data_IF_048268706470
#
_entry.id   IF_048268706470
#
_cell.length_a   1.000
_cell.length_b   1.000
_cell.length_c   1.000
_cell.angle_alpha   90.00
_cell.angle_beta   90.00
_cell.angle_gamma   90.00
#
_symmetry.space_group_name_H-M   'P 1'
#
loop_
_entity.id
_entity.type
_entity.pdbx_description
1 polymer ?
#
# COMPACT_ATOMS: atom_id res chain seq x y z
N UNK A 1 -3.71 7.04 -11.09
CA UNK A 1 -4.89 6.78 -10.32
C UNK A 1 -5.32 8.70 -10.04
N UNK A 2 -6.38 9.29 -10.38
CA UNK A 2 -6.47 10.46 -9.74
C UNK A 2 -7.57 10.16 -8.18
N UNK A 3 -6.72 10.71 -7.16
CA UNK A 3 -7.84 9.94 -5.95
C UNK A 3 -9.50 11.40 -6.64
N UNK A 4 -10.50 11.05 -6.36
CA UNK A 4 -11.63 11.63 -6.72
C UNK A 4 -12.30 12.40 -5.30
N UNK A 5 -11.66 12.09 -4.13
CA UNK A 5 -11.90 12.67 -3.00
C UNK A 5 -10.44 13.30 -2.25
N UNK A 6 -9.74 14.04 -2.81
CA UNK A 6 -8.41 14.68 -1.92
C UNK A 6 -9.18 15.94 -2.10
N UNK A 7 -8.85 16.89 -0.94
CA UNK A 7 -8.89 18.39 -1.21
C UNK A 7 -7.51 18.69 -1.98
N UNK A 8 -7.56 19.62 -2.85
CA UNK A 8 -6.60 20.08 -3.13
C UNK A 8 -5.66 21.05 -2.17
N UNK A 9 -4.67 20.91 -2.11
CA UNK A 9 -3.83 21.39 -0.65
C UNK A 9 -4.04 20.74 0.18
N UNK A 10 -5.00 20.20 0.54
CA UNK A 10 -4.98 19.68 2.67
C UNK A 10 -4.04 18.66 3.07
N UNK A 11 -3.54 17.80 1.68
CA UNK A 11 -2.40 17.21 2.97
C UNK A 11 -1.00 18.12 3.11
N UNK A 12 -0.56 19.02 2.25
CA UNK A 12 0.01 19.79 2.61
C UNK A 12 0.08 21.05 3.65
N UNK A 13 -0.77 21.19 3.71
CA UNK A 13 -1.50 22.29 4.87
C UNK A 13 -1.68 21.43 6.46
N UNK A 14 -1.92 20.11 6.24
CA UNK A 14 -1.64 19.28 7.24
C UNK A 14 -0.47 18.70 7.40
N UNK A 15 0.35 18.98 6.52
CA UNK A 15 2.05 18.97 7.02
C UNK A 15 2.52 19.84 7.78
N UNK A 16 2.30 20.74 6.90
CA UNK A 16 2.95 22.38 7.34
C UNK A 16 2.73 22.35 8.89
N UNK A 17 1.24 22.26 8.99
CA UNK A 17 0.86 22.67 10.72
C UNK A 17 1.49 21.48 11.31
N UNK A 18 1.52 20.35 11.18
CA UNK A 18 1.92 19.30 11.64
C UNK A 18 3.72 19.43 11.93
N UNK A 19 4.31 20.49 11.22
CA UNK A 19 5.89 19.98 11.29
C UNK A 19 6.27 18.66 10.35
N UNK A 20 5.55 17.79 9.69
CA UNK A 20 5.60 16.94 8.65
C UNK A 20 6.52 17.23 7.67
N UNK A 21 7.11 15.94 7.25
CA UNK A 21 7.65 15.41 5.93
C UNK A 21 7.21 14.49 4.91
N UNK A 22 7.94 14.56 3.69
CA UNK A 22 7.58 13.56 3.03
C UNK A 22 8.89 13.03 2.55
N UNK A 23 8.80 11.37 3.05
CA UNK A 23 10.05 10.41 1.90
C UNK A 23 10.11 9.94 0.56
N UNK A 24 10.91 10.23 0.20
CA UNK A 24 10.15 9.11 -1.26
C UNK A 24 11.27 7.89 -1.01
N UNK A 25 10.50 6.88 -1.70
CA UNK A 25 11.22 5.53 -1.22
C UNK A 25 10.99 4.98 -2.71
N UNK A 26 11.92 4.62 -3.13
CA UNK A 26 12.26 3.57 -4.66
C UNK A 26 12.03 1.99 -4.27
N UNK A 27 11.74 1.67 -5.36
CA UNK A 27 11.32 0.13 -5.15
C UNK A 27 12.52 -0.65 -4.45
N UNK A 28 13.73 -0.86 -4.87
CA UNK A 28 14.47 -1.55 -4.36
C UNK A 28 15.14 -1.27 -2.69
N UNK A 29 14.74 -0.39 -2.12
CA UNK A 29 14.50 0.21 -1.05
C UNK A 29 13.05 -0.63 -0.24
N UNK A 30 12.67 -0.01 -1.10
CA UNK A 30 11.33 -0.57 -0.52
C UNK A 30 11.19 -2.28 -0.08
N UNK A 31 11.54 -2.93 -1.25
CA UNK A 31 11.94 -4.80 -1.02
C UNK A 31 12.67 -5.21 -0.13
N UNK A 32 14.27 -4.51 0.31
CA UNK A 32 14.86 -4.47 1.19
C UNK A 32 14.00 -3.99 2.61
N UNK A 33 13.28 -3.71 2.68
CA UNK A 33 13.09 -3.54 4.36
C UNK A 33 11.79 -3.99 4.67
N UNK A 34 11.00 -4.08 3.35
CA UNK A 34 9.91 -5.45 3.83
C UNK A 34 10.09 -6.55 4.06
N UNK A 35 11.33 -7.02 3.19
CA UNK A 35 12.17 -8.62 3.80
C UNK A 35 12.48 -8.30 5.47
N UNK A 36 13.63 -7.68 5.46
CA UNK A 36 13.90 -7.31 6.42
C UNK A 36 12.54 -6.86 8.20
N UNK A 37 11.52 -6.14 7.33
CA UNK A 37 10.65 -6.24 8.90
C UNK A 37 9.68 -7.76 8.76
N UNK A 38 9.54 -8.67 7.52
CA UNK A 38 8.89 -9.83 7.93
C UNK A 38 10.67 -10.70 8.66
N UNK A 39 11.52 -10.72 7.77
CA UNK A 39 12.50 -11.04 9.07
C UNK A 39 12.70 -11.26 10.74
N UNK A 40 12.55 -9.59 10.86
CA UNK A 40 12.51 -8.58 12.47
C UNK A 40 11.28 -9.40 13.05
N UNK A 41 9.96 -9.47 12.27
CA UNK A 41 8.76 -9.42 13.16
C UNK A 41 7.96 -10.68 12.62
N UNK A 42 8.40 -11.54 11.87
CA UNK A 42 7.64 -12.47 11.31
C UNK A 42 6.61 -12.54 10.82
N UNK A 43 6.34 -11.25 10.23
CA UNK A 43 5.08 -11.37 9.58
C UNK A 43 4.94 -10.61 7.92
N UNK A 44 4.26 -10.87 6.80
CA UNK A 44 4.92 -10.43 5.88
C UNK A 44 3.37 -8.94 5.60
N UNK A 45 4.33 -7.68 5.11
CA UNK A 45 3.65 -6.62 4.73
C UNK A 45 3.24 -6.19 3.78
N UNK A 46 2.48 -5.59 2.98
CA UNK A 46 2.13 -5.32 1.74
C UNK A 46 3.15 -4.01 1.03
N UNK A 47 3.44 -3.89 -0.10
CA UNK A 47 4.35 -2.97 -0.63
C UNK A 47 4.04 -1.59 -0.16
N UNK A 48 2.51 -1.24 0.01
CA UNK A 48 2.52 -0.23 0.55
C UNK A 48 2.63 0.06 2.05
N UNK A 49 2.90 -0.67 2.60
CA UNK A 49 2.87 -0.24 3.98
C UNK A 49 4.47 -0.94 4.50
N UNK A 50 5.16 -1.35 3.60
CA UNK A 50 6.60 -1.58 3.10
C UNK A 50 7.48 0.02 2.74
N UNK A 51 6.56 0.66 2.35
CA UNK A 51 7.23 2.27 2.05
C UNK A 51 7.09 2.72 3.61
N UNK A 52 6.48 2.74 4.39
CA UNK A 52 6.50 3.23 5.59
C UNK A 52 7.77 2.95 6.42
N UNK A 53 8.34 1.26 6.53
CA UNK A 53 8.96 0.87 6.77
C UNK A 53 10.68 1.56 6.51
N UNK A 54 10.77 1.86 5.14
CA UNK A 54 11.94 2.30 4.27
C UNK A 54 12.11 3.52 4.87
N UNK A 55 10.65 4.67 4.93
CA UNK A 55 10.78 5.87 5.39
C UNK A 55 11.06 5.93 6.52
N UNK A 56 10.80 5.39 7.38
CA UNK A 56 11.47 4.99 8.69
C UNK A 56 12.98 5.04 9.14
N UNK A 57 13.58 3.65 8.06
CA UNK A 57 15.02 4.21 7.77
C UNK A 57 15.43 4.89 7.39
N UNK A 58 15.30 5.54 6.37
CA UNK A 58 15.99 6.86 5.80
C UNK A 58 15.79 8.24 6.49
N UNK A 59 14.38 8.17 7.22
CA UNK A 59 14.60 9.23 9.03
C UNK A 59 15.51 8.91 9.79
N UNK A 60 15.80 7.87 9.98
CA UNK A 60 17.08 7.46 11.11
C UNK A 60 18.40 7.38 10.28
N UNK A 61 18.86 7.33 9.48
CA UNK A 61 19.81 7.21 8.54
C UNK A 61 19.91 9.02 8.32
N UNK A 62 19.59 9.61 8.05
CA UNK A 62 19.28 10.88 7.91
C UNK A 62 19.34 12.24 9.34
N UNK A 63 19.05 10.95 10.21
CA UNK A 63 19.25 11.77 11.55
C UNK A 63 17.92 12.43 12.35
N UNK A 64 17.15 12.46 12.04
CA UNK A 64 15.71 13.25 11.45
C UNK A 64 14.96 12.69 12.73
N UNK A 65 14.71 11.22 12.91
CA UNK A 65 14.68 10.14 14.03
C UNK A 65 15.93 10.08 15.28
N UNK A 66 15.96 10.14 16.25
CA UNK A 66 16.71 9.78 17.15
C UNK A 66 16.60 8.64 18.03
N UNK A 67 17.32 8.37 18.63
CA UNK A 67 17.30 6.68 19.39
C UNK A 67 16.36 6.93 20.37
N UNK A 68 15.96 7.85 21.59
CA UNK A 68 15.79 7.88 22.30
C UNK A 68 13.99 8.62 22.01
N UNK A 69 13.77 8.92 20.87
CA UNK A 69 12.03 9.26 20.37
C UNK A 69 11.48 7.83 20.09
N UNK A 70 10.28 8.01 21.16
CA UNK A 70 9.47 6.94 20.67
C UNK A 70 8.70 7.16 19.49
N UNK A 71 8.37 6.16 18.31
CA UNK A 71 8.18 5.97 16.70
C UNK A 71 6.64 5.22 16.95
N UNK A 72 5.66 5.51 16.59
CA UNK A 72 4.71 5.45 16.45
C UNK A 72 4.70 4.67 14.42
N UNK A 73 5.33 3.35 14.24
CA UNK A 73 5.07 3.09 12.68
C UNK A 73 3.48 2.60 12.59
N UNK A 74 2.87 3.10 11.10
CA UNK A 74 1.45 2.36 11.24
C UNK A 74 1.87 1.44 9.78
N UNK A 75 1.46 0.82 10.29
CA UNK A 75 1.62 -0.76 9.27
C UNK A 75 0.26 -1.07 8.58
N UNK A 76 -0.46 -0.48 7.71
CA UNK A 76 -1.73 -0.20 6.89
C UNK A 76 -2.24 -1.63 6.19
N UNK A 77 -1.56 -2.37 6.47
CA UNK A 77 -1.43 -4.06 5.27
C UNK A 77 -0.76 -4.87 4.93
N UNK A 78 -0.96 -6.57 5.30
CA UNK A 78 -0.07 -7.60 5.50
C UNK A 78 -0.50 -8.50 5.97
N UNK A 79 0.32 -9.77 6.36
CA UNK A 79 0.23 -11.21 7.34
C UNK A 79 -0.99 -11.86 6.10
N UNK A 80 -0.78 -11.68 4.74
CA UNK A 80 -1.78 -12.53 3.80
C UNK A 80 -1.04 -14.04 3.58
N UNK A 81 0.34 -14.04 3.49
CA UNK A 81 1.21 -15.56 3.73
C UNK A 81 0.73 -15.86 4.92
N UNK A 82 0.91 -15.38 6.20
CA UNK A 82 0.13 -16.30 7.40
C UNK A 82 -1.02 -16.68 6.99
N UNK A 83 -2.10 -15.43 6.96
CA UNK A 83 -3.51 -16.06 7.06
C UNK A 83 -3.57 -17.12 5.84
N UNK A 84 -3.00 -17.39 4.18
CA UNK A 84 -3.14 -18.38 3.74
C UNK A 84 -2.58 -19.76 4.37
N UNK A 85 -1.17 -19.55 5.25
CA UNK A 85 -1.07 -20.81 6.16
C UNK A 85 -1.96 -21.73 6.88
N UNK A 86 -2.35 -20.39 7.90
CA UNK A 86 -3.64 -20.89 9.03
C UNK A 86 -5.00 -21.43 8.19
N UNK A 87 -5.07 -21.07 7.27
CA UNK A 87 -6.65 -21.08 6.52
C UNK A 87 -6.85 -21.51 5.47
N UNK A 88 -7.98 -22.16 4.92
CA UNK A 88 -8.23 -22.06 3.51
C UNK A 88 -8.99 -21.36 3.24
N UNK A 89 -8.23 -20.34 2.26
CA UNK A 89 -8.95 -18.96 1.49
C UNK A 89 -9.30 -19.48 0.26
N UNK A 90 -10.19 -19.65 -0.03
CA UNK A 90 -11.18 -19.63 -0.98
C UNK A 90 -11.47 -18.25 -1.75
N UNK A 91 -10.81 -18.02 -2.77
CA UNK A 91 -10.85 -16.77 -3.64
C UNK A 91 -11.99 -16.51 -4.34
N UNK A 92 -12.74 -15.83 -4.39
CA UNK A 92 -13.84 -15.57 -5.47
C UNK A 92 -12.91 -15.25 -6.56
N UNK A 93 -13.98 -16.16 -7.95
CA UNK A 93 -13.86 -16.01 -9.15
C UNK A 93 -14.40 -14.73 -9.83
N UNK A 94 -13.87 -14.26 -10.56
CA UNK A 94 -14.64 -13.26 -11.37
C UNK A 94 -15.55 -13.84 -12.40
N UNK A 95 -16.93 -13.38 -12.55
CA UNK A 95 -17.40 -13.93 -13.80
C UNK A 95 -17.46 -13.60 -14.83
N UNK A 96 -16.65 -12.12 -15.08
CA UNK A 96 -15.99 -11.60 -16.41
C UNK A 96 -14.92 -10.77 -16.26
N UNK A 97 -13.89 -10.79 -16.87
CA UNK A 97 -12.81 -9.44 -16.50
C UNK A 97 -12.72 -8.96 -18.00
N UNK A 98 -13.09 -7.72 -18.36
CA UNK A 98 -12.76 -6.57 -19.00
C UNK A 98 -11.67 -5.97 -19.17
N UNK A 99 -11.13 -5.58 -20.13
CA UNK A 99 -10.05 -4.61 -20.76
C UNK A 99 -10.81 -3.20 -20.33
N UNK A 100 -9.64 -2.55 -19.71
CA UNK A 100 -10.39 -1.30 -19.74
C UNK A 100 -10.64 -0.12 -21.28
N UNK A 101 -9.11 -1.00 -22.10
CA UNK A 101 -9.81 -0.10 -23.16
C UNK A 101 -11.09 -0.84 -24.16
N UNK A 102 -11.21 -1.53 -24.03
CA UNK A 102 -12.64 -2.32 -24.59
C UNK A 102 -13.32 -1.24 -25.38
N UNK A 103 -14.29 -1.26 -26.12
CA UNK A 103 -15.13 -0.10 -27.12
C UNK A 103 -16.92 -0.62 -25.84
N UNK A 104 -17.13 0.87 -25.69
CA UNK A 104 -18.62 0.53 -24.98
C UNK A 104 -19.33 -0.31 -25.56
N UNK A 105 -19.62 -0.38 -26.60
CA UNK A 105 -20.98 -1.30 -27.05
C UNK A 105 -20.41 -2.43 -26.98
N UNK A 106 -19.69 -3.31 -26.83
CA UNK A 106 -18.70 -4.33 -26.89
C UNK A 106 -18.76 -4.73 -24.99
N UNK A 107 -18.51 -3.64 -24.01
CA UNK A 107 -19.00 -3.98 -23.08
C UNK A 107 -19.99 -4.06 -22.34
N UNK A 108 -20.84 -2.87 -22.77
CA UNK A 108 -22.69 -3.07 -22.49
C UNK A 108 -23.05 -4.38 -22.92
N UNK A 109 -22.64 -5.57 -24.62
CA UNK A 109 -23.30 -6.55 -24.73
C UNK A 109 -22.58 -7.26 -23.39
N UNK A 110 -21.34 -7.35 -23.48
CA UNK A 110 -20.43 -8.44 -22.42
C UNK A 110 -21.05 -8.41 -20.93
N UNK A 111 -21.75 -7.34 -20.55
CA UNK A 111 -22.12 -6.95 -18.96
C UNK A 111 -23.88 -7.66 -18.94
N UNK A 112 -24.50 -7.31 -20.19
CA UNK A 112 -25.98 -7.89 -20.50
C UNK A 112 -25.73 -9.28 -20.71
N UNK A 113 -24.91 -9.87 -21.02
CA UNK A 113 -24.59 -11.45 -21.07
C UNK A 113 -24.75 -12.14 -20.13
N UNK A 114 -24.13 -11.90 -18.69
CA UNK A 114 -24.23 -11.94 -17.35
C UNK A 114 -25.71 -12.50 -17.21
N UNK A 115 -26.71 -11.75 -17.50
CA UNK A 115 -27.91 -11.95 -17.14
C UNK A 115 -29.02 -12.53 -17.91
N UNK A 116 -28.72 -13.09 -18.87
CA UNK A 116 -29.34 -14.09 -19.80
C UNK A 116 -29.33 -15.64 -19.20
#
# INVERSE_FOLDING_TARGET
RKPPYSLKGGLFDAMEDAGGDIYKVDNESLHIWKDKFRELEGIDIHDAAAVATASLAQAVEEGTVKKDEVIMLNITGGGEELAKSEKDIVYAKPHLVLDPAMPEEELISKIEGLFK
#
